data_IF_420819413137
#
_entry.id   IF_420819413137
#
_cell.length_a   1.000
_cell.length_b   1.000
_cell.length_c   1.000
_cell.angle_alpha   90.00
_cell.angle_beta   90.00
_cell.angle_gamma   90.00
#
_symmetry.space_group_name_H-M   'P 1'
#
loop_
_entity.id
_entity.type
_entity.pdbx_description
1 polymer ?
#
# COMPACT_ATOMS: atom_id res chain seq x y z
N UNK A 1 -44.16 2.94 2.72
CA UNK A 1 -42.88 2.65 1.86
C UNK A 1 -41.77 4.21 2.38
N UNK A 2 -42.54 5.41 2.87
CA UNK A 2 -41.91 6.49 3.73
C UNK A 2 -40.71 5.71 4.48
N UNK A 3 -41.39 5.14 5.60
CA UNK A 3 -40.43 4.48 6.93
C UNK A 3 -39.50 3.39 6.02
N UNK A 4 -39.56 2.95 5.21
CA UNK A 4 -38.50 1.96 4.84
C UNK A 4 -37.59 2.81 3.87
N UNK A 5 -37.88 4.08 3.40
CA UNK A 5 -37.04 4.97 2.29
C UNK A 5 -36.54 5.55 3.57
N UNK A 6 -36.61 5.83 4.86
CA UNK A 6 -36.13 6.91 5.49
C UNK A 6 -34.93 5.97 6.19
N UNK A 7 -35.17 4.32 6.29
CA UNK A 7 -34.21 3.19 7.11
C UNK A 7 -33.29 3.29 6.08
N UNK A 8 -33.70 3.45 4.61
CA UNK A 8 -32.58 2.82 3.07
C UNK A 8 -31.44 3.90 3.81
N UNK A 9 -31.98 5.64 3.75
CA UNK A 9 -31.20 6.55 3.76
C UNK A 9 -30.57 6.53 4.78
N UNK A 10 -31.26 6.25 6.28
CA UNK A 10 -30.14 6.24 7.16
C UNK A 10 -28.95 5.35 7.22
N UNK A 11 -29.55 4.01 7.23
CA UNK A 11 -28.20 3.19 6.46
C UNK A 11 -27.42 3.19 5.70
N UNK A 12 -27.61 3.65 4.55
CA UNK A 12 -26.77 4.21 3.12
C UNK A 12 -25.99 5.66 3.69
N UNK A 13 -26.63 6.52 4.39
CA UNK A 13 -25.70 7.70 5.43
C UNK A 13 -24.30 7.64 5.63
N UNK A 14 -24.53 6.36 6.75
CA UNK A 14 -23.43 6.45 7.92
C UNK A 14 -22.40 5.62 7.76
N UNK A 15 -22.31 4.65 6.62
CA UNK A 15 -21.27 4.23 6.43
C UNK A 15 -19.98 4.90 5.28
N UNK A 16 -19.72 5.56 5.70
CA UNK A 16 -18.41 7.03 5.06
C UNK A 16 -17.53 5.92 4.41
N UNK A 17 -16.96 4.71 4.96
CA UNK A 17 -15.81 4.10 4.89
C UNK A 17 -16.05 3.72 3.21
N UNK A 18 -17.87 2.88 3.30
CA UNK A 18 -18.30 2.75 2.25
C UNK A 18 -18.51 3.26 0.92
N UNK A 19 -19.03 4.21 0.87
CA UNK A 19 -18.64 5.53 0.07
C UNK A 19 -17.49 5.86 -0.75
N UNK A 20 -16.14 5.96 0.32
CA UNK A 20 -14.93 6.74 -0.19
C UNK A 20 -14.49 5.21 -0.84
N UNK A 21 -15.04 4.10 -0.26
CA UNK A 21 -14.20 2.86 -1.31
C UNK A 21 -14.89 2.71 -2.96
N UNK A 22 -16.35 2.72 -2.84
CA UNK A 22 -17.20 2.92 -3.96
C UNK A 22 -16.87 3.77 -4.95
N UNK A 23 -16.84 5.40 -4.61
CA UNK A 23 -16.47 6.45 -5.42
C UNK A 23 -14.83 5.85 -5.81
N UNK A 24 -13.77 5.98 -4.79
CA UNK A 24 -12.82 4.84 -5.14
C UNK A 24 -12.54 4.33 -6.15
N UNK A 25 -13.06 2.84 -6.25
CA UNK A 25 -13.62 2.32 -6.78
C UNK A 25 -13.78 2.82 -8.54
N UNK A 26 -15.00 3.38 -8.76
CA UNK A 26 -15.54 4.08 -9.88
C UNK A 26 -14.64 4.86 -10.57
N UNK A 27 -13.82 5.91 -10.01
CA UNK A 27 -12.71 6.92 -10.46
C UNK A 27 -11.18 5.81 -11.20
N UNK A 28 -11.12 4.38 -10.59
CA UNK A 28 -10.48 3.56 -11.11
C UNK A 28 -10.68 2.74 -12.10
N UNK A 29 -12.56 2.27 -12.08
CA UNK A 29 -12.64 1.79 -13.40
C UNK A 29 -12.94 2.96 -15.12
N UNK A 30 -12.31 4.25 -14.51
CA UNK A 30 -12.21 5.65 -15.28
C UNK A 30 -10.75 5.38 -15.56
N UNK A 31 -9.95 4.73 -14.91
CA UNK A 31 -8.27 4.94 -14.72
C UNK A 31 -7.90 6.80 -14.22
N UNK A 32 -8.74 7.21 -13.53
CA UNK A 32 -8.34 8.51 -13.21
C UNK A 32 -8.14 7.95 -11.51
N UNK A 33 -6.77 7.37 -11.42
CA UNK A 33 -5.70 6.93 -10.54
C UNK A 33 -5.83 8.47 -9.32
N UNK A 34 -5.29 8.97 -10.10
CA UNK A 34 -4.56 10.06 -9.31
C UNK A 34 -6.09 11.14 -8.34
N UNK A 35 -6.97 11.02 -9.30
CA UNK A 35 -8.38 11.75 -8.44
C UNK A 35 -9.00 10.64 -7.10
N UNK A 36 -8.82 8.99 -7.58
CA UNK A 36 -9.13 8.30 -6.62
C UNK A 36 -8.39 8.22 -5.57
N UNK A 37 -6.86 9.05 -5.67
CA UNK A 37 -5.80 8.82 -4.25
C UNK A 37 -6.69 10.21 -3.52
N UNK A 38 -7.03 11.23 -3.71
CA UNK A 38 -7.73 12.45 -2.97
C UNK A 38 -9.26 11.72 -2.04
N UNK A 39 -9.74 10.55 -3.16
CA UNK A 39 -11.46 10.29 -2.26
C UNK A 39 -10.42 9.92 -0.33
N UNK A 40 -11.12 10.37 0.23
CA UNK A 40 -11.04 10.32 1.80
C UNK A 40 -9.58 10.09 1.83
N UNK A 41 -8.67 11.19 1.44
CA UNK A 41 -7.41 11.04 1.81
C UNK A 41 -6.89 12.19 3.04
N UNK A 42 -8.15 12.51 3.65
CA UNK A 42 -7.85 13.00 5.27
C UNK A 42 -8.68 12.49 5.82
N UNK A 43 -9.14 10.91 5.80
CA UNK A 43 -10.47 10.07 6.26
C UNK A 43 -9.10 9.30 7.40
N UNK A 44 -9.27 9.74 8.72
CA UNK A 44 -8.43 8.77 9.63
C UNK A 44 -8.56 7.43 9.62
N UNK A 45 -9.89 7.16 9.57
CA UNK A 45 -10.79 5.52 8.97
C UNK A 45 -10.39 4.95 7.89
N UNK A 46 -9.87 4.32 8.30
CA UNK A 46 -9.10 2.98 7.23
C UNK A 46 -9.62 1.75 7.42
N UNK A 47 -10.14 1.00 6.04
CA UNK A 47 -10.64 -0.69 6.46
C UNK A 47 -8.90 -1.37 5.38
N UNK A 48 -8.53 -2.83 5.44
CA UNK A 48 -8.43 -3.46 4.41
C UNK A 48 -8.55 -3.31 3.18
N UNK A 49 -9.70 -3.29 2.68
CA UNK A 49 -10.23 -3.31 1.13
C UNK A 49 -9.93 -1.55 0.73
N UNK A 50 -9.97 -0.89 1.78
CA UNK A 50 -9.59 0.95 1.27
C UNK A 50 -8.21 1.01 0.77
N UNK A 51 -7.50 0.12 2.46
CA UNK A 51 -5.65 -0.32 1.98
C UNK A 51 -5.48 -0.64 0.47
N UNK A 52 -5.75 -1.69 0.14
CA UNK A 52 -5.68 -1.94 -0.88
C UNK A 52 -6.05 -1.77 -2.07
N UNK A 53 -6.93 -1.10 -2.32
CA UNK A 53 -7.49 0.50 -3.47
C UNK A 53 -6.50 1.23 -3.77
N UNK A 54 -6.07 2.09 -2.50
CA UNK A 54 -4.51 2.87 -2.23
C UNK A 54 -3.41 2.30 -2.35
N UNK A 55 -2.93 1.35 -2.02
CA UNK A 55 -1.93 0.51 -2.89
C UNK A 55 -1.93 0.74 -4.33
N UNK A 56 -3.17 -0.78 -4.60
CA UNK A 56 -3.08 -0.22 -6.49
C UNK A 56 -2.94 1.22 -7.08
N UNK A 57 -3.46 2.02 -6.55
CA UNK A 57 -3.42 3.47 -7.61
C UNK A 57 -2.14 3.95 -7.34
N UNK A 58 -1.66 3.86 -6.10
CA UNK A 58 0.20 4.41 -6.08
C UNK A 58 0.53 3.41 -6.99
N UNK A 59 -0.11 2.30 -7.06
CA UNK A 59 1.19 1.52 -7.72
C UNK A 59 1.13 2.03 -9.21
N UNK A 60 0.26 2.73 -10.04
CA UNK A 60 -0.06 2.55 -10.98
C UNK A 60 0.17 3.81 -11.28
N UNK A 61 0.31 4.79 -10.40
CA UNK A 61 0.53 6.45 -10.10
C UNK A 61 2.34 5.76 -10.18
N UNK A 62 3.05 5.33 -9.55
CA UNK A 62 4.45 5.21 -9.16
C UNK A 62 4.59 5.84 -8.03
N UNK A 63 3.86 6.13 -7.15
CA UNK A 63 4.16 6.84 -5.92
C UNK A 63 4.05 6.11 -4.30
N UNK A 64 4.20 4.56 -4.90
CA UNK A 64 3.97 3.58 -3.96
C UNK A 64 5.04 3.89 -2.83
N UNK A 65 5.94 4.24 -3.16
CA UNK A 65 6.92 3.70 -2.08
C UNK A 65 7.15 5.32 -1.30
N UNK A 66 6.43 6.20 -2.04
CA UNK A 66 6.74 7.41 -1.63
C UNK A 66 5.66 7.77 -0.48
N UNK A 67 4.37 7.44 -1.09
CA UNK A 67 3.72 7.80 -0.65
C UNK A 67 2.63 6.96 0.18
N UNK A 68 2.81 5.61 0.32
CA UNK A 68 1.93 4.51 1.09
C UNK A 68 1.62 4.98 2.63
N UNK A 69 2.76 5.49 3.26
CA UNK A 69 3.09 5.45 4.39
C UNK A 69 2.37 6.48 5.11
N UNK A 70 2.22 7.76 4.33
CA UNK A 70 1.47 8.78 4.56
C UNK A 70 0.14 8.61 4.62
N UNK A 71 -0.93 7.15 4.29
CA UNK A 71 -2.48 7.22 4.32
C UNK A 71 -2.27 6.01 5.39
N UNK A 72 -3.62 6.43 6.73
CA UNK A 72 -3.92 5.94 7.60
C UNK A 72 -4.06 3.27 6.65
N UNK A 73 -3.26 2.72 7.52
CA UNK A 73 -2.99 1.22 6.69
C UNK A 73 -4.00 0.39 7.86
N UNK A 74 -4.30 -0.65 7.00
CA UNK A 74 -4.86 -1.74 8.07
C UNK A 74 -4.38 -3.18 7.04
N UNK A 75 -4.17 -4.54 7.86
CA UNK A 75 -4.07 -5.35 7.43
C UNK A 75 -2.99 -6.13 7.13
N UNK A 76 -1.94 -5.32 6.72
CA UNK A 76 -0.41 -5.35 6.64
C UNK A 76 -0.35 -6.20 4.96
N UNK A 77 0.85 -6.78 5.06
CA UNK A 77 0.86 -7.35 3.63
C UNK A 77 -0.34 -7.99 3.03
N UNK A 78 -0.82 -8.71 3.80
CA UNK A 78 -1.94 -9.62 3.37
C UNK A 78 -3.25 -8.50 2.71
N UNK A 79 -3.18 -7.25 2.90
CA UNK A 79 -3.87 -6.62 2.80
C UNK A 79 -4.05 -5.93 1.30
N UNK A 80 -2.61 -5.88 0.81
CA UNK A 80 -2.00 -5.87 -0.63
C UNK A 80 -2.99 -6.36 -2.02
N UNK A 81 -3.80 -7.33 -1.55
CA UNK A 81 -4.14 -8.27 -2.69
C UNK A 81 -5.59 -8.65 -2.04
N UNK A 82 -6.39 -8.73 -3.08
CA UNK A 82 -7.96 -9.26 -3.29
C UNK A 82 -7.93 -10.58 -2.58
N UNK A 83 -8.86 -10.89 -1.40
CA UNK A 83 -8.47 -12.47 -0.62
C UNK A 83 -10.20 -13.01 -0.79
N UNK A 84 -10.85 -12.28 -1.41
CA UNK A 84 -12.75 -12.10 -1.64
C UNK A 84 -13.15 -12.21 -0.51
N UNK A 85 -12.54 -12.43 0.75
CA UNK A 85 -13.14 -12.06 2.45
C UNK A 85 -13.32 -11.25 2.84
N UNK A 86 -11.68 -10.67 3.47
CA UNK A 86 -11.62 -8.88 4.11
C UNK A 86 -11.12 -8.35 2.99
N UNK A 87 -10.30 -8.65 1.98
CA UNK A 87 -10.03 -7.76 0.98
C UNK A 87 -10.77 -7.76 -0.63
N UNK A 88 -11.26 -6.89 -0.72
CA UNK A 88 -12.14 -7.06 -1.63
C UNK A 88 -13.12 -5.84 -2.55
N UNK A 89 -12.99 -5.67 -3.92
CA UNK A 89 -13.01 -4.41 -4.93
C UNK A 89 -14.47 -5.53 -5.19
N UNK A 90 -15.54 -4.12 -5.56
CA UNK A 90 -17.30 -4.59 -5.53
C UNK A 90 -17.21 -4.12 -7.49
N UNK A 91 -16.68 -3.12 -7.63
CA UNK A 91 -16.70 -2.31 -9.14
C UNK A 91 -15.85 -2.97 -10.00
N UNK A 92 -14.27 -2.01 -9.20
CA UNK A 92 -13.38 -2.17 -9.89
C UNK A 92 -12.56 -3.87 -10.36
N UNK A 93 -12.10 -4.11 -11.18
CA UNK A 93 -11.38 -5.46 -11.59
C UNK A 93 -10.16 -4.94 -11.42
N UNK A 94 -9.52 -5.59 -10.03
CA UNK A 94 -7.78 -6.02 -9.83
C UNK A 94 -7.18 -6.83 -10.95
N UNK A 95 -6.08 -6.60 -11.92
CA UNK A 95 -4.97 -6.98 -13.03
C UNK A 95 -4.63 -8.45 -12.56
N UNK A 96 -5.14 -9.04 -13.48
CA UNK A 96 -4.60 -10.80 -13.06
C UNK A 96 -3.49 -11.12 -12.00
N UNK A 97 -2.22 -9.96 -12.65
CA UNK A 97 -1.50 -10.48 -11.41
C UNK A 97 -1.61 -10.03 -10.18
N UNK A 98 -2.88 -9.16 -9.12
CA UNK A 98 -3.19 -9.67 -8.13
C UNK A 98 -4.00 -10.75 -7.64
N UNK A 99 -4.39 -11.25 -8.68
CA UNK A 99 -5.48 -12.38 -8.41
C UNK A 99 -4.81 -13.92 -8.14
N UNK A 100 -5.80 -14.67 -7.63
CA UNK A 100 -4.39 -16.10 -6.93
C UNK A 100 -4.42 -16.86 -8.75
N UNK A 101 -3.20 -17.38 -8.60
CA UNK A 101 -2.93 -17.84 -10.00
C UNK A 101 -3.48 -19.21 -10.53
N UNK A 102 -4.07 -19.47 -11.24
CA UNK A 102 -4.98 -20.68 -12.20
C UNK A 102 -4.39 -21.43 -11.70
N UNK A 103 -5.15 -22.75 -11.77
CA UNK A 103 -4.82 -24.19 -11.52
C UNK A 103 -3.64 -25.10 -12.61
N UNK A 104 -3.88 -24.06 -13.46
CA UNK A 104 -3.07 -24.81 -14.79
C UNK A 104 -1.06 -23.92 -14.45
N UNK A 105 -1.22 -22.54 -14.11
CA UNK A 105 -0.37 -22.26 -13.32
C UNK A 105 0.15 -22.46 -11.76
N UNK A 106 -0.36 -23.10 -11.14
CA UNK A 106 -0.11 -24.13 -10.03
C UNK A 106 0.46 -25.36 -10.42
N UNK A 107 0.10 -25.79 -11.02
CA UNK A 107 0.26 -27.41 -11.97
C UNK A 107 1.81 -27.24 -12.74
N UNK A 108 2.37 -25.99 -13.24
CA UNK A 108 3.29 -25.62 -13.97
C UNK A 108 4.30 -24.83 -13.07
N UNK A 109 3.84 -24.18 -11.99
CA UNK A 109 5.20 -23.93 -10.67
C UNK A 109 5.49 -22.95 -11.23
N UNK A 110 4.51 -22.13 -12.00
CA UNK A 110 4.14 -20.51 -12.37
C UNK A 110 3.42 -19.71 -11.91
N UNK A 111 4.44 -18.38 -11.36
CA UNK A 111 3.80 -17.42 -10.79
C UNK A 111 4.03 -15.89 -11.65
N UNK A 112 2.71 -15.07 -10.87
CA UNK A 112 2.90 -13.42 -11.68
C UNK A 112 3.73 -12.71 -11.21
N UNK A 113 4.74 -11.93 -12.61
CA UNK A 113 5.58 -11.23 -11.80
C UNK A 113 4.88 -10.04 -11.09
N UNK A 114 5.22 -10.21 -9.65
CA UNK A 114 5.17 -8.84 -8.63
C UNK A 114 5.58 -7.28 -9.29
N UNK A 115 5.13 -6.18 -9.02
CA UNK A 115 5.79 -5.38 -9.14
C UNK A 115 6.99 -4.86 -7.97
N UNK A 116 8.08 -4.39 -8.38
CA UNK A 116 9.40 -4.37 -7.58
C UNK A 116 8.95 -3.59 -5.95
N UNK A 117 8.19 -2.60 -6.13
CA UNK A 117 7.36 -1.65 -5.07
C UNK A 117 6.56 -2.37 -4.24
N UNK A 118 5.91 -3.53 -4.83
CA UNK A 118 5.23 -4.17 -4.21
C UNK A 118 5.41 -5.19 -3.04
N UNK A 119 6.36 -5.80 -3.63
CA UNK A 119 7.11 -6.74 -2.73
C UNK A 119 8.11 -5.96 -1.81
N UNK A 120 8.53 -4.81 -2.06
CA UNK A 120 9.11 -4.10 -0.98
C UNK A 120 8.32 -3.72 -0.09
N UNK A 121 6.89 -2.82 -0.30
CA UNK A 121 6.15 -2.45 0.67
C UNK A 121 5.32 -3.39 1.41
N UNK A 122 5.32 -4.48 1.11
CA UNK A 122 4.87 -6.03 1.51
C UNK A 122 5.97 -6.16 2.59
N UNK A 123 7.09 -5.92 2.32
CA UNK A 123 7.97 -6.40 3.69
C UNK A 123 7.99 -5.01 4.91
N UNK A 124 7.94 -4.20 4.74
CA UNK A 124 7.81 -2.67 5.31
C UNK A 124 6.52 -2.66 5.87
N UNK A 125 4.84 -3.40 5.85
CA UNK A 125 4.24 -3.46 5.74
C UNK A 125 4.04 -4.31 7.00
N UNK A 126 5.03 -5.29 6.87
CA UNK A 126 5.07 -6.61 7.75
C UNK A 126 6.30 -6.47 8.74
N UNK A 127 6.56 -4.84 8.85
CA UNK A 127 8.14 -4.59 9.61
C UNK A 127 9.13 -5.62 9.33
N UNK A 128 8.96 -6.40 8.33
CA UNK A 128 10.50 -7.07 8.17
C UNK A 128 11.47 -6.60 7.20
N UNK A 129 12.37 -5.70 8.26
CA UNK A 129 13.11 -4.61 8.27
C UNK A 129 14.36 -5.04 7.16
N UNK A 130 14.63 -6.00 7.85
CA UNK A 130 16.00 -6.75 7.18
C UNK A 130 16.06 -7.41 5.99
N UNK A 131 14.84 -7.73 5.81
CA UNK A 131 14.37 -8.32 4.36
C UNK A 131 14.41 -7.40 3.34
N UNK A 132 14.04 -6.59 3.75
CA UNK A 132 13.13 -5.48 2.88
C UNK A 132 15.08 -4.32 2.41
N UNK A 133 15.45 -4.18 3.71
CA UNK A 133 17.15 -3.93 3.03
C UNK A 133 17.42 -4.89 1.93
N UNK A 134 17.68 -6.42 2.26
CA UNK A 134 18.52 -7.33 1.39
C UNK A 134 17.58 -7.37 0.16
N UNK A 135 16.46 -7.11 -0.15
CA UNK A 135 16.06 -6.92 -1.16
C UNK A 135 16.36 -5.83 -2.10
N UNK A 136 15.88 -4.59 -1.73
CA UNK A 136 16.05 -3.39 -2.18
C UNK A 136 16.79 -2.65 -2.66
N UNK A 137 18.17 -3.71 -2.24
CA UNK A 137 19.45 -3.17 -2.81
C UNK A 137 19.62 -4.42 -4.03
N UNK A 138 18.82 -4.79 -4.34
CA UNK A 138 18.91 -5.96 -5.34
C UNK A 138 17.76 -5.26 -6.55
N UNK A 139 17.02 -4.27 -6.17
CA UNK A 139 16.49 -3.31 -7.37
C UNK A 139 16.72 -1.37 -7.00
N UNK A 140 16.91 -1.38 -6.25
CA UNK A 140 17.75 0.22 -6.53
C UNK A 140 19.11 0.25 -6.08
N UNK A 141 19.61 1.38 -6.79
CA UNK A 141 20.76 1.44 -6.05
C UNK A 141 20.62 2.23 -4.90
N UNK A 142 21.00 1.99 -3.74
CA UNK A 142 20.72 2.59 -2.70
C UNK A 142 21.57 3.54 -2.27
N UNK A 143 22.85 3.76 -3.07
CA UNK A 143 23.81 5.16 -2.04
C UNK A 143 23.94 6.03 -3.15
N UNK A 144 23.45 5.81 -4.66
CA UNK A 144 23.64 6.74 -5.87
C UNK A 144 22.51 6.84 -6.24
N UNK A 145 21.31 6.63 -6.16
CA UNK A 145 19.68 6.55 -6.98
C UNK A 145 18.83 7.36 -6.50
N UNK A 146 17.46 8.15 -6.91
CA UNK A 146 16.82 8.54 -6.63
C UNK A 146 15.72 7.20 -6.13
N UNK A 147 15.92 7.08 -4.27
CA UNK A 147 15.18 6.39 -3.58
C UNK A 147 13.80 7.08 -3.39
N UNK A 148 12.76 6.43 -3.29
CA UNK A 148 11.32 6.66 -2.84
C UNK A 148 11.47 7.04 -1.66
N UNK A 149 10.84 7.97 -0.97
CA UNK A 149 11.33 8.73 0.89
C UNK A 149 11.22 7.62 1.68
N UNK A 150 10.23 7.46 1.61
CA UNK A 150 9.86 5.82 2.69
C UNK A 150 10.62 4.92 3.06
N UNK A 151 11.86 4.62 1.30
CA UNK A 151 12.55 3.81 1.27
C UNK A 151 13.88 4.16 1.81
N UNK A 152 14.10 5.24 1.95
CA UNK A 152 15.10 6.22 2.37
C UNK A 152 14.92 6.32 4.21
N UNK A 153 13.54 6.41 5.01
CA UNK A 153 13.40 6.44 6.19
C UNK A 153 13.47 5.13 6.50
N UNK A 154 12.99 3.74 6.12
CA UNK A 154 13.59 2.93 6.39
C UNK A 154 15.17 1.99 6.42
N UNK A 155 15.63 2.75 5.75
CA UNK A 155 16.80 2.57 5.65
C UNK A 155 18.05 3.41 6.92
N UNK A 156 17.20 4.41 6.62
CA UNK A 156 17.99 5.02 7.79
C UNK A 156 17.61 4.88 9.50
N UNK A 157 16.19 4.25 9.76
CA UNK A 157 15.55 3.57 10.31
C UNK A 157 16.93 2.62 10.67
N UNK A 158 16.97 1.04 9.67
CA UNK A 158 17.40 0.26 10.00
C UNK A 158 19.26 0.62 10.14
N UNK A 159 20.06 1.65 9.85
CA UNK A 159 21.24 1.92 9.89
C UNK A 159 20.98 2.19 11.36
N UNK A 160 20.44 3.10 12.19
CA UNK A 160 20.36 3.37 13.52
C UNK A 160 20.13 2.12 14.48
N UNK A 161 19.11 1.41 14.34
CA UNK A 161 18.41 0.26 14.74
C UNK A 161 19.58 -0.82 15.00
N UNK A 162 20.76 -1.40 13.89
CA UNK A 162 21.03 -2.38 14.05
C UNK A 162 22.86 -2.20 14.39
N UNK A 163 23.37 -3.01 15.29
CA UNK A 163 24.80 -2.94 15.69
C UNK A 163 25.96 -3.35 14.46
N UNK A 164 25.47 -4.38 13.74
CA UNK A 164 26.29 -4.94 12.61
C UNK A 164 24.95 -4.62 11.02
N UNK A 165 24.91 -3.10 10.78
CA UNK A 165 24.30 -3.04 9.62
C UNK A 165 24.97 -3.80 8.19
N UNK A 166 24.01 -4.42 7.49
CA UNK A 166 24.68 -4.97 6.02
C UNK A 166 24.52 -3.82 5.31
N UNK A 167 24.24 -2.45 5.23
CA UNK A 167 24.13 -1.50 4.53
C UNK A 167 24.37 -0.33 5.65
N UNK A 168 25.01 0.87 5.10
CA UNK A 168 24.84 2.03 6.00
C UNK A 168 24.24 3.41 4.68
N UNK A 169 23.27 3.92 5.22
CA UNK A 169 22.88 4.56 4.41
C UNK A 169 22.73 6.15 5.70
N UNK A 170 22.91 7.26 4.93
CA UNK A 170 22.98 8.69 5.64
C UNK A 170 22.36 9.56 4.89
N UNK A 171 21.68 10.66 5.14
CA UNK A 171 20.79 11.21 4.69
C UNK A 171 20.57 12.98 5.37
N UNK A 172 21.14 13.76 5.33
CA UNK A 172 21.60 15.01 6.72
C UNK A 172 19.92 14.71 6.95
N UNK A 173 18.86 15.01 6.08
CA UNK A 173 17.65 15.80 6.46
C UNK A 173 17.09 14.21 7.51
N UNK A 174 16.72 13.40 7.47
CA UNK A 174 16.36 11.87 7.48
C UNK A 174 16.91 11.59 9.04
N UNK A 175 18.39 11.91 8.85
CA UNK A 175 19.10 11.83 10.40
C UNK A 175 18.50 12.46 11.29
N UNK A 176 18.54 13.64 10.74
CA UNK A 176 18.28 14.66 11.92
C UNK A 176 16.79 14.65 12.44
N UNK A 177 16.02 14.38 11.16
CA UNK A 177 14.34 13.89 11.63
C UNK A 177 14.18 12.80 12.44
N UNK A 178 15.08 12.31 12.19
CA UNK A 178 15.09 10.35 13.21
C UNK A 178 15.30 10.52 14.56
N UNK A 179 16.76 11.62 14.88
CA UNK A 179 17.21 12.35 15.99
C UNK A 179 16.25 12.86 16.98
N UNK A 180 15.37 13.94 16.13
CA UNK A 180 14.28 14.93 16.54
C UNK A 180 13.06 13.55 17.13
N UNK A 181 12.68 12.87 16.20
CA UNK A 181 11.92 11.77 16.86
C UNK A 181 12.46 10.60 18.21
N UNK A 182 13.53 10.99 18.37
CA UNK A 182 13.59 9.70 19.29
C UNK A 182 13.88 10.92 20.78
N UNK A 183 13.78 11.65 20.52
CA UNK A 183 13.66 12.69 22.18
C UNK A 183 12.00 12.57 22.55
#
# INVERSE_FOLDING_TARGET
>A
MLVMILLVNFVASNDRLFHERMRMEHLMKEKQYEKALEVGEKSLKTDSSLTMLRIACLNETGELGSRLFTYPLVGGSKAMMPDSVTVKAMMWKAPKWMQNPSAWMVKHHLKYRLPVDYQLCALLLDKQLDKFVAEVQKHYKVTSGKLPVHYKEALVLYTHRRSNPSIVYHDNVMDTDFEDFQQ
#
